data_IF_196131933915
#
_entry.id   IF_196131933915
#
_cell.length_a   1.000
_cell.length_b   1.000
_cell.length_c   1.000
_cell.angle_alpha   90.00
_cell.angle_beta   90.00
_cell.angle_gamma   90.00
#
_symmetry.space_group_name_H-M   'P 1'
#
loop_
_entity.id
_entity.type
_entity.pdbx_description
1 polymer ?
#
# COMPACT_ATOMS: atom_id res chain seq x y z
N UNK A 1 1.87 29.98 -41.76
CA UNK A 1 1.59 28.19 -41.35
C UNK A 1 2.66 28.56 -40.04
N UNK A 2 2.04 28.08 -38.83
CA UNK A 2 2.27 28.30 -37.55
C UNK A 2 2.56 27.01 -37.54
N UNK A 3 4.18 26.60 -37.06
CA UNK A 3 4.76 25.57 -36.65
C UNK A 3 4.59 25.42 -35.49
N UNK A 4 4.09 24.31 -34.87
CA UNK A 4 3.80 24.01 -33.43
C UNK A 4 4.37 22.73 -33.07
N UNK A 5 4.88 22.36 -32.12
CA UNK A 5 5.62 21.11 -31.26
C UNK A 5 6.89 20.41 -31.31
N UNK A 6 6.88 20.50 -30.12
CA UNK A 6 8.41 20.10 -29.99
C UNK A 6 8.83 20.94 -28.63
N UNK A 7 8.24 20.50 -27.14
CA UNK A 7 8.36 20.82 -26.70
C UNK A 7 8.92 19.12 -26.06
N UNK A 8 10.48 19.41 -25.78
CA UNK A 8 10.68 18.10 -24.85
C UNK A 8 10.52 17.53 -23.77
N UNK A 9 9.48 16.41 -23.30
CA UNK A 9 8.71 16.42 -22.41
C UNK A 9 9.87 15.63 -21.42
N UNK A 10 10.91 16.19 -20.80
CA UNK A 10 11.97 16.04 -20.06
C UNK A 10 11.46 15.81 -18.59
N UNK A 11 10.29 15.56 -18.30
CA UNK A 11 9.68 15.16 -16.85
C UNK A 11 9.41 14.11 -16.49
N UNK A 12 10.04 13.08 -15.82
CA UNK A 12 9.18 11.72 -15.60
C UNK A 12 8.01 11.92 -14.66
N UNK A 13 6.82 12.03 -15.06
CA UNK A 13 5.85 12.49 -14.51
C UNK A 13 5.11 11.53 -13.99
N UNK A 14 5.70 10.24 -13.07
CA UNK A 14 5.21 9.16 -12.47
C UNK A 14 3.66 9.00 -12.01
N UNK A 15 2.80 8.58 -12.81
CA UNK A 15 1.53 8.58 -12.73
C UNK A 15 1.27 7.71 -11.33
N UNK A 16 1.39 8.55 -9.98
CA UNK A 16 1.22 7.71 -8.61
C UNK A 16 -0.54 7.22 -8.88
N UNK A 17 -0.64 6.15 -8.19
CA UNK A 17 -2.14 5.92 -8.15
C UNK A 17 -2.00 4.89 -6.36
N UNK A 18 -1.19 4.90 -6.08
CA UNK A 18 -1.43 3.65 -4.56
C UNK A 18 -0.39 4.94 -3.64
N UNK A 19 -0.94 4.85 -2.67
CA UNK A 19 -0.57 4.95 -1.53
C UNK A 19 -0.80 4.41 -0.52
N UNK A 20 0.06 4.49 0.40
CA UNK A 20 0.13 4.04 2.14
C UNK A 20 -0.43 4.63 2.95
N UNK A 21 -1.00 3.90 4.32
CA UNK A 21 -1.72 4.62 4.93
C UNK A 21 -1.62 4.12 6.52
N UNK A 22 -1.22 5.04 6.95
CA UNK A 22 -0.28 4.51 8.49
C UNK A 22 -1.62 4.80 9.94
N UNK A 23 -1.49 4.66 10.69
CA UNK A 23 -2.19 4.88 12.06
C UNK A 23 -3.40 4.34 12.20
N UNK A 24 -3.31 3.32 11.85
CA UNK A 24 -4.78 2.28 11.86
C UNK A 24 -4.62 1.68 13.37
N UNK A 25 -5.99 1.68 14.04
CA UNK A 25 -6.63 0.81 14.96
C UNK A 25 -6.51 -0.61 14.67
N UNK A 26 -6.47 -1.47 15.72
CA UNK A 26 -6.35 -2.97 15.53
C UNK A 26 -7.46 -3.65 14.75
N UNK A 27 -8.52 -2.69 15.30
CA UNK A 27 -9.88 -3.43 14.87
C UNK A 27 -10.03 -3.02 13.01
N UNK A 28 -9.35 -2.05 13.01
CA UNK A 28 -9.71 -1.64 11.32
C UNK A 28 -9.94 -2.76 10.19
N UNK A 29 -10.23 -2.62 9.62
CA UNK A 29 -10.50 -3.95 8.58
C UNK A 29 -10.09 -3.72 7.28
N UNK A 30 -9.57 -4.32 5.95
CA UNK A 30 -9.14 -4.08 5.17
C UNK A 30 -10.83 -3.32 4.14
N UNK A 31 -12.29 -4.49 4.33
CA UNK A 31 -13.29 -3.77 4.01
C UNK A 31 -13.47 -2.34 4.61
N UNK A 32 -13.42 -1.77 5.48
CA UNK A 32 -13.75 -0.42 6.05
C UNK A 32 -12.52 0.52 5.38
N UNK A 33 -11.81 -0.06 5.16
CA UNK A 33 -10.57 1.14 4.31
C UNK A 33 -11.24 1.06 3.00
N UNK A 34 -11.61 -0.23 2.53
CA UNK A 34 -12.10 0.04 1.14
C UNK A 34 -13.67 0.94 0.97
N UNK A 35 -14.51 0.54 1.76
CA UNK A 35 -15.37 1.63 1.68
C UNK A 35 -15.34 2.83 2.07
N UNK A 36 -14.32 3.14 2.69
CA UNK A 36 -14.60 4.75 3.11
C UNK A 36 -13.53 5.26 1.92
N UNK A 37 -12.29 4.47 1.19
CA UNK A 37 -12.07 5.27 0.20
C UNK A 37 -12.99 5.47 -1.11
N UNK A 38 -13.92 4.08 -0.85
CA UNK A 38 -14.91 4.31 -2.46
C UNK A 38 -15.75 5.12 -2.27
N UNK A 39 -16.24 5.61 -0.88
CA UNK A 39 -17.25 6.45 -0.50
C UNK A 39 -16.93 7.70 -0.41
N UNK A 40 -15.59 8.35 -0.13
CA UNK A 40 -14.99 9.65 0.08
C UNK A 40 -13.94 10.05 -1.36
N UNK A 41 -13.48 8.97 -2.08
CA UNK A 41 -12.38 9.43 -2.62
C UNK A 41 -12.49 9.09 -4.25
N UNK A 42 -12.82 8.19 -3.96
CA UNK A 42 -12.77 7.33 -5.45
C UNK A 42 -12.38 5.55 -5.19
N UNK A 43 -12.76 5.14 -6.98
CA UNK A 43 -12.93 3.48 -7.41
C UNK A 43 -11.31 2.99 -6.89
N UNK A 44 -11.13 1.76 -5.96
CA UNK A 44 -10.59 0.89 -5.56
C UNK A 44 -10.25 -0.36 -6.30
N UNK A 45 -8.92 -0.33 -6.93
CA UNK A 45 -8.40 -1.33 -7.58
C UNK A 45 -8.25 -2.63 -6.68
N UNK A 46 -7.50 -2.20 -5.36
CA UNK A 46 -6.98 -2.93 -4.16
C UNK A 46 -6.39 -1.94 -3.32
N UNK A 47 -7.04 -2.94 -2.12
CA UNK A 47 -6.51 -2.16 -0.86
C UNK A 47 -6.07 -3.31 0.35
N UNK A 48 -4.81 -3.40 0.71
CA UNK A 48 -3.84 -4.41 1.09
C UNK A 48 -3.85 -4.02 2.84
N UNK A 49 -4.67 -4.78 3.68
CA UNK A 49 -4.29 -4.37 5.32
C UNK A 49 -3.09 -5.01 5.29
N UNK A 50 -2.49 -4.45 6.53
CA UNK A 50 -1.19 -5.39 7.07
C UNK A 50 -0.97 -5.14 8.57
N UNK A 51 -1.59 -5.79 8.98
CA UNK A 51 -1.19 -6.26 10.82
C UNK A 51 -0.32 -6.70 11.62
N UNK A 52 0.10 -7.68 10.69
CA UNK A 52 1.84 -8.50 11.01
C UNK A 52 2.63 -8.54 10.21
N UNK A 53 4.01 -8.87 10.68
CA UNK A 53 5.08 -8.72 10.02
C UNK A 53 5.50 -10.73 9.89
N UNK A 54 5.75 -10.72 8.66
CA UNK A 54 6.77 -11.85 8.53
C UNK A 54 7.91 -12.24 9.41
N UNK A 55 7.82 -13.38 10.59
CA UNK A 55 8.54 -13.92 10.90
C UNK A 55 9.97 -13.84 10.44
N UNK A 56 10.91 -13.66 11.07
CA UNK A 56 12.28 -14.11 11.03
C UNK A 56 12.72 -14.84 10.31
N UNK A 57 11.57 -16.29 11.38
CA UNK A 57 12.39 -17.79 10.88
C UNK A 57 11.18 -18.35 10.15
N UNK A 58 10.14 -17.55 9.51
CA UNK A 58 9.57 -17.88 8.93
C UNK A 58 9.34 -18.95 7.20
N UNK A 59 11.21 -18.15 7.05
CA UNK A 59 11.16 -18.94 5.50
C UNK A 59 11.13 -20.41 5.63
N UNK A 60 11.10 -21.27 4.68
CA UNK A 60 10.99 -22.36 4.66
C UNK A 60 12.47 -22.84 4.40
N UNK A 61 13.24 -24.13 5.66
CA UNK A 61 13.42 -24.34 5.49
C UNK A 61 13.24 -25.84 4.72
N UNK A 62 13.79 -26.25 3.67
CA UNK A 62 13.13 -27.34 2.41
C UNK A 62 13.03 -28.88 3.24
N UNK A 63 14.50 -28.84 4.36
CA UNK A 63 14.88 -30.23 4.91
C UNK A 63 14.38 -30.04 6.68
N UNK A 64 13.27 -30.06 6.51
CA UNK A 64 13.10 -29.96 8.15
C UNK A 64 11.75 -31.45 8.02
N UNK A 65 11.72 -31.65 9.37
CA UNK A 65 10.55 -32.68 9.69
C UNK A 65 9.12 -32.25 10.07
N UNK A 66 8.38 -32.39 9.21
CA UNK A 66 6.90 -32.33 8.75
C UNK A 66 6.16 -32.54 10.41
N UNK A 67 6.67 -33.58 11.27
CA UNK A 67 5.97 -33.94 12.39
C UNK A 67 6.08 -33.13 13.27
N UNK A 68 7.78 -32.47 13.61
CA UNK A 68 8.10 -31.45 14.33
C UNK A 68 7.93 -29.81 14.19
N UNK A 69 6.70 -29.53 13.06
CA UNK A 69 6.10 -28.53 12.65
C UNK A 69 5.42 -27.75 14.22
N UNK A 70 5.78 -27.01 14.34
CA UNK A 70 4.65 -26.33 15.75
C UNK A 70 4.46 -24.79 15.07
N UNK A 71 2.60 -24.56 15.07
CA UNK A 71 2.41 -23.60 14.70
C UNK A 71 3.07 -22.10 16.01
N UNK A 72 3.96 -21.29 15.94
CA UNK A 72 4.21 -20.07 16.82
C UNK A 72 2.93 -19.48 16.37
N UNK A 73 1.71 -18.60 17.12
CA UNK A 73 1.09 -17.18 16.80
C UNK A 73 1.66 -16.00 18.21
N UNK A 74 3.08 -16.18 18.52
CA UNK A 74 3.49 -15.39 19.34
C UNK A 74 4.67 -14.09 18.56
N UNK A 75 3.93 -13.92 17.30
CA UNK A 75 5.01 -12.83 16.12
C UNK A 75 4.70 -11.39 16.89
N UNK A 76 5.62 -10.56 16.46
CA UNK A 76 5.29 -9.05 16.31
C UNK A 76 4.42 -8.39 15.77
N UNK A 77 3.30 -8.26 16.49
CA UNK A 77 1.98 -7.05 15.58
C UNK A 77 2.80 -6.12 15.19
N UNK A 78 3.00 -5.72 14.26
CA UNK A 78 3.09 -4.55 13.22
C UNK A 78 1.97 -3.51 13.83
N UNK A 79 2.38 -2.12 13.69
CA UNK A 79 1.77 -1.21 13.50
C UNK A 79 1.03 -0.95 12.14
N UNK A 80 -0.43 -1.63 12.64
CA UNK A 80 -1.27 -1.53 11.25
C UNK A 80 -1.16 -0.86 10.19
N UNK A 81 -0.80 -0.77 8.78
CA UNK A 81 -0.95 0.20 8.00
C UNK A 81 -1.27 -0.80 7.16
N UNK A 82 -1.64 0.07 5.68
CA UNK A 82 -2.49 -0.68 4.27
C UNK A 82 -2.10 0.24 2.95
N UNK A 83 -1.67 -0.11 1.99
CA UNK A 83 -1.56 -0.11 1.12
C UNK A 83 -2.76 -0.18 0.06
N UNK A 84 -2.95 1.37 -0.32
CA UNK A 84 -4.80 1.25 -1.51
C UNK A 84 -4.26 1.79 -2.84
N UNK A 85 -4.52 0.87 -3.69
CA UNK A 85 -4.47 1.05 -5.09
C UNK A 85 -5.56 2.23 -5.74
N UNK A 86 -5.56 3.14 -6.33
CA UNK A 86 -6.87 3.71 -6.93
C UNK A 86 -6.55 3.40 -8.31
N UNK A 87 -8.02 3.15 -9.10
CA UNK A 87 -8.40 2.88 -10.18
C UNK A 87 -7.93 4.61 -11.35
N UNK A 88 -7.27 5.22 -10.87
CA UNK A 88 -7.13 6.88 -11.21
C UNK A 88 -5.56 7.47 -10.24
N UNK A 89 -5.14 7.66 -10.97
CA UNK A 89 -3.96 8.61 -10.36
C UNK A 89 -4.30 10.22 -9.51
N UNK A 90 -6.22 10.71 -9.68
CA UNK A 90 -6.51 11.55 -9.29
C UNK A 90 -6.88 11.26 -8.11
N UNK A 91 -7.60 10.30 -7.28
CA UNK A 91 -7.85 9.54 -6.16
C UNK A 91 -6.64 9.53 -5.12
N UNK A 92 -5.50 8.93 -6.04
CA UNK A 92 -4.69 9.06 -5.07
C UNK A 92 -3.95 10.17 -4.52
N UNK A 93 -4.58 11.04 -5.50
CA UNK A 93 -3.56 12.49 -5.01
C UNK A 93 -4.54 13.11 -4.35
N UNK A 94 -5.94 13.26 -4.06
CA UNK A 94 -7.15 13.70 -3.06
C UNK A 94 -6.75 12.40 -2.03
N UNK A 95 -6.66 11.85 -2.14
CA UNK A 95 -6.40 11.47 -0.72
C UNK A 95 -5.14 11.27 -0.02
N UNK A 96 -3.92 11.76 -0.89
CA UNK A 96 -3.04 12.18 0.31
C UNK A 96 -3.52 13.74 0.68
N UNK A 97 -3.79 14.61 -0.49
CA UNK A 97 -4.47 16.43 0.20
C UNK A 97 -4.94 16.03 1.21
N UNK A 98 -6.18 15.32 1.21
CA UNK A 98 -6.95 14.61 2.37
C UNK A 98 -6.21 14.40 3.72
N UNK A 99 -5.10 13.78 3.71
CA UNK A 99 -4.25 13.33 5.10
C UNK A 99 -3.14 14.30 5.35
N UNK A 100 -3.78 15.13 6.35
CA UNK A 100 -3.15 16.12 6.79
C UNK A 100 -1.11 15.52 7.26
N UNK A 101 -0.55 16.01 6.43
CA UNK A 101 1.01 15.63 6.71
C UNK A 101 1.25 14.10 6.82
N UNK A 102 1.67 13.33 5.53
CA UNK A 102 2.04 11.77 5.98
C UNK A 102 3.35 11.77 4.67
N UNK A 103 4.57 11.22 5.30
CA UNK A 103 5.63 11.24 4.63
C UNK A 103 5.67 10.04 3.08
N UNK A 104 5.78 9.94 2.04
CA UNK A 104 6.06 9.19 1.00
C UNK A 104 7.22 8.37 1.11
N UNK A 105 6.74 7.15 1.87
CA UNK A 105 8.09 5.84 1.92
C UNK A 105 7.55 5.18 0.47
N UNK A 106 8.46 5.50 -1.16
CA UNK A 106 9.01 4.17 -1.66
C UNK A 106 9.80 3.35 -1.43
N UNK A 107 9.52 2.47 -1.67
CA UNK A 107 10.37 1.15 -1.46
C UNK A 107 10.06 0.43 -2.94
N UNK A 108 10.86 1.05 -3.71
CA UNK A 108 10.50 0.29 -5.32
C UNK A 108 12.19 -0.11 -5.34
N UNK A 109 12.56 -1.34 -4.66
CA UNK A 109 13.89 -2.04 -5.30
C UNK A 109 13.66 -3.06 -6.35
N UNK A 110 14.10 -3.10 -7.36
CA UNK A 110 14.66 -4.16 -8.61
C UNK A 110 15.54 -5.35 -7.41
#
# INVERSE_FOLDING_TARGET
MKKTMGSEIGDNNLIVTQISVGGLENYVTAKMLLDYFEDNIGLVWRCRLKTSSTPPESNPNYEIDAESVQRKTDYVKIEPHAFVHFAVAHSAKAALDAAAVVSLYWEGSL
#
